data_IF_926450144749
#
_entry.id   IF_926450144749
#
_cell.length_a   1.000
_cell.length_b   1.000
_cell.length_c   1.000
_cell.angle_alpha   90.00
_cell.angle_beta   90.00
_cell.angle_gamma   90.00
#
_symmetry.space_group_name_H-M   'P 1'
#
loop_
_entity.id
_entity.type
_entity.pdbx_description
1 polymer ?
#
# COMPACT_ATOMS: atom_id res chain seq x y z
N UNK A 1 21.18 -59.13 -42.11
CA UNK A 1 21.64 -58.49 -41.12
C UNK A 1 20.68 -58.30 -39.98
N UNK A 2 21.34 -59.21 -38.81
CA UNK A 2 20.98 -58.89 -37.67
C UNK A 2 19.93 -57.86 -37.22
N UNK A 3 19.06 -57.79 -35.75
CA UNK A 3 18.91 -58.60 -34.84
C UNK A 3 17.32 -58.30 -34.63
N UNK A 4 16.51 -59.40 -33.65
CA UNK A 4 16.39 -59.91 -32.82
C UNK A 4 15.83 -58.91 -32.07
N UNK A 5 14.15 -59.39 -31.23
CA UNK A 5 13.27 -59.12 -29.88
C UNK A 5 13.79 -60.25 -29.17
N UNK A 6 13.02 -60.31 -28.32
CA UNK A 6 12.70 -58.95 -27.00
C UNK A 6 12.83 -59.89 -25.30
N UNK A 7 12.27 -59.58 -24.32
CA UNK A 7 12.61 -59.49 -23.19
C UNK A 7 12.22 -60.25 -21.91
N UNK A 8 12.50 -60.07 -21.21
CA UNK A 8 12.17 -61.29 -20.05
C UNK A 8 12.66 -60.61 -18.10
N UNK A 9 11.59 -60.67 -17.11
CA UNK A 9 12.01 -60.98 -16.02
C UNK A 9 11.38 -62.06 -15.26
N UNK A 10 12.38 -62.44 -14.16
CA UNK A 10 11.43 -62.78 -12.71
C UNK A 10 12.78 -63.30 -12.16
N UNK A 11 12.68 -63.11 -10.50
CA UNK A 11 12.87 -63.73 -9.23
C UNK A 11 13.52 -65.06 -9.93
N UNK A 12 14.64 -65.41 -8.54
CA UNK A 12 14.35 -65.90 -7.05
C UNK A 12 15.48 -66.70 -6.20
N UNK A 13 15.18 -66.06 -4.76
CA UNK A 13 15.92 -66.67 -3.67
C UNK A 13 17.11 -67.58 -3.76
N UNK A 14 17.62 -67.55 -2.49
CA UNK A 14 18.70 -68.51 -1.74
C UNK A 14 18.98 -67.85 -0.31
N UNK A 15 19.01 -67.49 0.89
CA UNK A 15 19.30 -68.88 1.92
C UNK A 15 20.40 -68.23 2.82
N UNK A 16 20.17 -68.60 3.94
CA UNK A 16 20.80 -68.22 5.23
C UNK A 16 21.79 -69.30 5.17
N UNK A 17 23.03 -69.36 6.08
CA UNK A 17 23.75 -70.00 6.95
C UNK A 17 24.36 -69.46 7.69
N UNK A 18 24.41 -69.23 8.99
CA UNK A 18 25.15 -68.50 10.55
C UNK A 18 26.72 -69.54 10.14
N UNK A 19 27.81 -68.77 10.77
CA UNK A 19 28.76 -69.73 11.41
C UNK A 19 30.70 -69.03 10.43
N UNK A 20 30.75 -67.94 11.54
CA UNK A 20 32.11 -67.52 11.83
C UNK A 20 32.47 -66.83 12.39
N UNK A 21 32.49 -67.17 13.97
CA UNK A 21 33.24 -66.01 15.40
C UNK A 21 34.06 -66.06 15.41
N UNK A 22 35.15 -65.28 14.67
CA UNK A 22 36.58 -64.94 15.78
C UNK A 22 36.52 -62.92 15.81
N UNK A 23 36.98 -63.10 17.36
CA UNK A 23 37.27 -61.80 18.03
C UNK A 23 38.47 -61.44 17.70
N UNK A 24 39.00 -60.30 17.40
CA UNK A 24 40.10 -59.52 17.62
C UNK A 24 39.60 -57.92 17.62
N UNK A 25 39.44 -56.97 18.19
CA UNK A 25 40.27 -56.17 19.35
C UNK A 25 40.40 -54.69 19.42
N UNK A 26 39.67 -54.75 19.97
CA UNK A 26 39.56 -52.72 20.81
C UNK A 26 40.12 -51.85 19.48
N UNK A 27 39.57 -51.06 19.21
CA UNK A 27 39.69 -49.52 19.00
C UNK A 27 38.32 -48.81 18.98
N UNK A 28 38.38 -48.43 20.51
CA UNK A 28 37.47 -47.04 20.90
C UNK A 28 37.18 -45.90 19.65
N UNK A 29 36.70 -45.36 19.27
CA UNK A 29 36.23 -44.33 18.25
C UNK A 29 35.60 -44.13 19.62
N UNK A 30 36.69 -42.49 19.83
CA UNK A 30 35.88 -41.12 20.50
C UNK A 30 34.84 -40.81 19.72
N UNK A 31 33.42 -40.99 20.21
CA UNK A 31 32.53 -39.75 19.69
C UNK A 31 32.69 -38.75 20.07
N UNK A 32 33.49 -37.65 19.29
CA UNK A 32 33.01 -36.39 19.69
C UNK A 32 31.72 -36.44 19.46
N UNK A 33 31.25 -36.03 20.32
CA UNK A 33 29.53 -35.59 20.48
C UNK A 33 29.92 -33.83 20.29
N UNK A 34 30.85 -33.49 19.60
CA UNK A 34 29.99 -31.85 19.30
C UNK A 34 28.78 -31.83 18.75
N UNK A 35 27.73 -31.67 19.87
CA UNK A 35 26.73 -30.91 19.44
C UNK A 35 26.65 -29.19 18.98
N UNK A 36 26.82 -29.31 17.81
CA UNK A 36 26.34 -28.40 17.26
C UNK A 36 24.80 -27.65 17.82
N UNK A 37 25.20 -27.49 18.96
CA UNK A 37 23.98 -26.18 19.32
C UNK A 37 24.45 -24.93 18.02
N UNK A 38 24.00 -25.12 17.30
CA UNK A 38 23.78 -23.94 16.30
C UNK A 38 23.06 -23.07 17.11
N UNK A 39 23.63 -21.85 17.14
CA UNK A 39 23.67 -20.81 17.75
C UNK A 39 22.57 -20.15 16.96
N UNK A 40 20.91 -20.04 17.25
CA UNK A 40 20.46 -19.29 16.53
C UNK A 40 21.05 -17.61 16.58
N UNK A 41 20.72 -17.35 15.51
CA UNK A 41 21.13 -16.43 14.90
C UNK A 41 20.41 -15.11 15.20
N UNK A 42 20.35 -13.99 16.74
CA UNK A 42 19.59 -13.18 16.42
C UNK A 42 19.12 -12.47 15.98
N UNK A 43 19.26 -12.52 14.56
CA UNK A 43 19.52 -11.54 13.48
C UNK A 43 18.03 -11.83 12.72
N UNK A 44 17.05 -12.85 13.04
CA UNK A 44 16.22 -13.23 12.69
C UNK A 44 14.37 -12.40 12.69
N UNK A 45 14.79 -11.87 13.77
CA UNK A 45 13.74 -10.92 15.31
C UNK A 45 13.92 -9.40 14.43
N UNK A 46 13.31 -9.45 13.15
CA UNK A 46 12.74 -7.85 12.90
C UNK A 46 12.35 -7.12 13.61
N UNK A 47 12.44 -6.14 13.67
CA UNK A 47 11.69 -4.36 14.40
C UNK A 47 10.35 -4.78 14.78
N UNK A 48 9.41 -5.34 14.26
CA UNK A 48 7.91 -5.47 14.44
C UNK A 48 7.82 -6.03 15.98
N UNK A 49 6.43 -5.83 16.33
CA UNK A 49 6.32 -5.85 18.08
C UNK A 49 5.35 -6.94 17.77
N UNK A 50 4.69 -7.31 16.48
CA UNK A 50 3.95 -8.00 16.23
C UNK A 50 3.70 -8.60 15.05
N UNK A 51 3.81 -9.66 14.10
CA UNK A 51 3.37 -10.01 13.02
C UNK A 51 2.08 -10.77 12.29
N UNK A 52 1.46 -10.58 11.65
CA UNK A 52 -0.15 -11.46 11.12
C UNK A 52 0.48 -12.20 9.74
N UNK A 53 0.66 -13.39 9.90
CA UNK A 53 1.48 -14.41 9.22
C UNK A 53 0.12 -15.54 8.97
N UNK A 54 -1.29 -15.36 8.79
CA UNK A 54 -2.36 -15.95 8.29
C UNK A 54 -3.03 -16.31 6.58
N UNK A 55 -2.35 -14.99 6.07
CA UNK A 55 -2.23 -14.56 4.73
C UNK A 55 -1.00 -15.92 4.15
N UNK A 56 -1.98 -17.57 3.83
CA UNK A 56 -1.07 -18.74 3.34
C UNK A 56 -0.31 -18.15 1.98
N UNK A 57 -1.21 -17.70 1.17
CA UNK A 57 -0.10 -17.51 -0.05
C UNK A 57 -0.58 -16.47 -0.87
N UNK A 58 0.27 -15.26 -1.01
CA UNK A 58 0.17 -14.20 -2.27
C UNK A 58 0.62 -12.72 -1.21
N UNK A 59 0.49 -11.87 -2.18
CA UNK A 59 0.43 -10.20 -1.40
C UNK A 59 -0.85 -9.97 -0.29
N UNK A 60 -0.24 -9.07 0.54
CA UNK A 60 -1.27 -8.49 1.37
C UNK A 60 -1.37 -7.00 0.75
N UNK A 61 -2.53 -7.10 0.22
CA UNK A 61 -2.85 -5.55 -0.51
C UNK A 61 -2.63 -4.35 0.33
N UNK A 62 -3.87 -4.32 1.47
CA UNK A 62 -4.28 -3.47 1.92
C UNK A 62 -4.03 -3.50 3.79
N UNK A 63 -4.49 -2.69 4.42
CA UNK A 63 -4.55 -2.68 5.61
C UNK A 63 -5.36 -1.49 6.70
N UNK A 64 -5.35 -1.61 7.47
CA UNK A 64 -6.01 -0.37 8.57
C UNK A 64 -6.01 -0.68 10.21
N UNK A 65 -5.09 0.73 10.48
CA UNK A 65 -5.23 0.39 11.92
C UNK A 65 -6.96 1.05 12.79
N UNK A 66 -7.67 0.95 13.74
CA UNK A 66 -8.45 1.38 14.46
C UNK A 66 -7.86 2.64 15.39
N UNK A 67 -8.60 3.46 16.27
CA UNK A 67 -8.06 4.69 16.50
C UNK A 67 -6.74 4.38 17.49
N UNK A 68 -7.29 3.68 18.09
CA UNK A 68 -6.72 3.55 19.21
C UNK A 68 -4.98 2.51 18.92
N UNK A 69 -4.79 1.67 18.02
CA UNK A 69 -4.05 0.97 17.34
C UNK A 69 -4.43 -0.31 17.80
N UNK A 70 -4.86 -1.04 18.28
CA UNK A 70 -5.46 -2.10 19.31
C UNK A 70 -6.15 -2.95 18.40
N UNK A 71 -6.94 -2.63 17.28
CA UNK A 71 -7.16 -3.81 16.16
C UNK A 71 -6.31 -3.25 14.87
N UNK A 72 -6.29 -4.01 14.09
CA UNK A 72 -5.66 -3.96 12.91
C UNK A 72 -6.40 -5.05 12.13
N UNK A 73 -6.68 -4.25 10.33
CA UNK A 73 -7.58 -5.05 9.18
C UNK A 73 -6.42 -5.34 8.32
N UNK A 74 -6.38 -6.24 7.53
CA UNK A 74 -5.57 -6.45 5.89
C UNK A 74 -6.56 -7.46 5.01
N UNK A 75 -6.67 -7.30 4.16
CA UNK A 75 -6.79 -7.86 3.09
C UNK A 75 -5.76 -8.02 2.11
N UNK A 76 -5.75 -9.36 1.38
CA UNK A 76 -4.95 -10.05 0.48
C UNK A 76 -5.18 -10.82 -0.40
N UNK A 77 -4.28 -11.52 -1.08
CA UNK A 77 -4.92 -12.10 -3.17
C UNK A 77 -5.26 -13.22 -2.75
N UNK A 78 -5.60 -13.81 -1.46
CA UNK A 78 -6.22 -14.78 -0.73
C UNK A 78 -7.67 -14.85 -1.25
N UNK A 79 -8.47 -13.99 -1.57
CA UNK A 79 -9.44 -13.36 -1.33
C UNK A 79 -10.46 -12.96 -0.14
N UNK A 80 -9.69 -12.99 0.88
CA UNK A 80 -10.01 -12.99 2.43
C UNK A 80 -9.66 -11.57 3.07
N UNK A 81 -10.01 -11.10 4.30
CA UNK A 81 -9.54 -9.83 5.09
C UNK A 81 -9.59 -10.65 6.01
N UNK A 82 -9.06 -10.15 7.12
CA UNK A 82 -8.73 -10.48 8.47
C UNK A 82 -8.90 -9.51 8.94
N UNK A 83 -9.53 -9.15 10.31
CA UNK A 83 -9.38 -8.59 12.25
C UNK A 83 -8.57 -8.92 12.81
N UNK A 84 -7.37 -8.40 13.41
CA UNK A 84 -6.36 -8.51 14.43
C UNK A 84 -6.38 -8.37 15.82
N UNK A 85 -5.84 -8.81 16.61
CA UNK A 85 -5.83 -7.98 17.78
C UNK A 85 -4.61 -7.45 17.55
N UNK A 86 -3.60 -6.53 17.60
CA UNK A 86 -2.43 -6.18 17.50
C UNK A 86 -1.32 -6.48 18.94
N UNK A 87 -1.81 -6.89 19.93
CA UNK A 87 -1.36 -7.29 21.20
C UNK A 87 -0.57 -8.33 20.86
N UNK A 88 -1.76 -9.42 20.15
CA UNK A 88 -1.88 -11.16 20.87
C UNK A 88 -1.39 -11.76 19.10
N UNK A 89 -1.57 -10.89 18.41
CA UNK A 89 -1.21 -11.18 16.73
C UNK A 89 -2.71 -12.42 16.12
N UNK A 90 -3.81 -12.25 17.43
CA UNK A 90 -4.96 -13.17 17.33
C UNK A 90 -5.45 -12.47 16.34
N UNK A 91 -6.78 -13.82 15.05
CA UNK A 91 -7.42 -13.05 14.67
C UNK A 91 -8.96 -12.94 15.55
N UNK A 92 -9.36 -12.01 15.41
CA UNK A 92 -10.54 -11.66 16.01
C UNK A 92 -11.81 -11.97 15.18
N UNK A 93 -11.94 -11.69 13.67
CA UNK A 93 -12.79 -11.83 12.65
C UNK A 93 -11.85 -12.23 11.67
N UNK A 94 -12.66 -13.33 10.67
CA UNK A 94 -12.32 -13.87 9.20
C UNK A 94 -13.21 -12.93 8.01
N UNK A 95 -13.25 -12.43 7.13
CA UNK A 95 -13.94 -11.89 6.51
C UNK A 95 -14.19 -12.48 5.03
N UNK A 96 -14.62 -13.63 4.97
CA UNK A 96 -14.77 -14.24 4.00
C UNK A 96 -15.89 -14.11 2.92
N UNK A 97 -16.10 -14.83 1.86
CA UNK A 97 -17.15 -14.47 0.69
C UNK A 97 -16.76 -13.65 -0.59
N UNK A 98 -15.73 -12.58 -0.46
CA UNK A 98 -15.19 -12.23 -1.74
C UNK A 98 -14.46 -13.46 -2.99
N UNK A 99 -14.46 -12.71 -3.65
CA UNK A 99 -14.00 -13.65 -5.34
C UNK A 99 -12.86 -13.38 -5.67
N UNK A 100 -12.54 -12.10 -5.38
CA UNK A 100 -10.96 -11.46 -6.02
C UNK A 100 -10.40 -11.10 -4.99
N UNK A 101 -8.77 -10.97 -5.37
CA UNK A 101 -8.31 -9.84 -4.49
C UNK A 101 -8.53 -9.11 -3.74
N UNK A 102 -8.43 -8.46 -2.08
CA UNK A 102 -9.13 -7.36 -1.54
C UNK A 102 -8.18 -6.55 -1.68
N UNK A 103 -8.61 -5.41 -1.68
CA UNK A 103 -7.93 -4.25 -2.71
C UNK A 103 -8.50 -2.76 -1.48
N UNK A 104 -9.23 -3.35 -0.61
CA UNK A 104 -9.72 -2.53 0.72
C UNK A 104 -10.04 -2.89 1.65
N UNK A 105 -9.63 -2.47 2.89
CA UNK A 105 -9.95 -2.81 4.17
C UNK A 105 -10.15 -1.43 5.16
N UNK A 106 -10.83 -1.08 6.11
CA UNK A 106 -10.75 -0.21 6.59
C UNK A 106 -12.23 -0.04 7.82
N UNK A 107 -11.61 0.56 8.89
CA UNK A 107 -12.85 1.16 10.03
C UNK A 107 -12.98 1.89 9.63
N UNK A 108 -14.82 2.44 9.44
CA UNK A 108 -15.30 3.47 10.03
C UNK A 108 -14.94 4.41 10.54
N UNK A 109 -15.96 5.96 10.91
CA UNK A 109 -15.59 6.60 11.68
C UNK A 109 -15.94 6.40 13.51
N UNK A 110 -16.66 5.66 13.63
CA UNK A 110 -16.88 5.24 15.17
C UNK A 110 -16.52 4.22 15.49
N UNK A 111 -15.90 3.03 14.65
CA UNK A 111 -15.45 1.86 14.47
C UNK A 111 -16.36 0.71 14.62
N UNK A 112 -17.90 1.05 14.61
CA UNK A 112 -18.75 0.28 14.28
C UNK A 112 -18.80 -1.05 13.37
N UNK A 113 -17.85 -0.34 12.39
CA UNK A 113 -18.29 -0.93 10.97
C UNK A 113 -16.93 -1.30 10.95
N UNK A 114 -16.70 -2.27 9.51
CA UNK A 114 -15.33 -2.73 8.94
C UNK A 114 -16.01 -2.83 7.36
N UNK A 115 -15.29 -2.31 6.70
CA UNK A 115 -15.26 -2.32 5.19
C UNK A 115 -14.82 -3.46 4.81
N UNK A 116 -14.64 -3.84 3.82
CA UNK A 116 -13.93 -4.90 2.69
C UNK A 116 -14.26 -5.19 1.27
N UNK A 117 -13.40 -4.64 0.41
CA UNK A 117 -13.74 -4.33 -1.05
C UNK A 117 -12.68 -5.23 -1.87
N UNK A 118 -13.21 -6.10 -2.54
CA UNK A 118 -12.33 -6.79 -3.61
C UNK A 118 -12.71 -5.91 -5.05
N UNK A 119 -11.23 -6.60 -5.73
CA UNK A 119 -10.86 -6.07 -7.52
C UNK A 119 -11.76 -6.37 -8.23
N UNK A 120 -12.90 -7.32 -8.07
CA UNK A 120 -14.05 -7.59 -8.82
C UNK A 120 -14.97 -6.30 -8.21
N UNK A 121 -14.95 -5.82 -7.14
CA UNK A 121 -16.36 -4.71 -6.95
C UNK A 121 -17.27 -5.26 -5.87
N UNK A 122 -16.66 -6.64 -5.57
CA UNK A 122 -17.51 -6.66 -4.03
C UNK A 122 -17.14 -6.20 -2.86
N UNK A 123 -18.08 -5.93 -2.35
CA UNK A 123 -17.76 -4.84 -1.15
C UNK A 123 -18.65 -5.42 0.23
N UNK A 124 -18.24 -5.71 1.01
CA UNK A 124 -18.84 -6.05 2.39
C UNK A 124 -18.76 -5.41 3.26
N UNK A 125 -19.91 -5.50 4.36
CA UNK A 125 -19.41 -4.47 5.43
C UNK A 125 -19.81 -5.58 6.74
N UNK A 126 -19.01 -5.55 7.86
CA UNK A 126 -19.18 -6.68 9.14
C UNK A 126 -19.21 -5.44 10.02
N UNK A 127 -20.32 -5.91 11.06
CA UNK A 127 -20.53 -5.21 12.14
C UNK A 127 -19.62 -5.80 13.24
N UNK A 128 -18.85 -5.03 14.35
CA UNK A 128 -17.75 -5.43 14.74
C UNK A 128 -18.32 -5.90 15.93
N UNK A 129 -19.06 -5.85 17.20
CA UNK A 129 -20.01 -6.05 18.04
C UNK A 129 -20.36 -7.14 17.78
N UNK A 130 -21.01 -8.05 16.91
CA UNK A 130 -21.53 -8.68 16.24
C UNK A 130 -20.84 -9.89 15.46
N UNK A 131 -19.71 -9.43 14.99
CA UNK A 131 -18.82 -10.27 14.48
C UNK A 131 -19.71 -10.88 12.81
N UNK A 132 -20.40 -10.20 12.25
CA UNK A 132 -21.41 -10.48 11.21
C UNK A 132 -21.23 -9.89 9.74
N UNK A 133 -21.45 -9.63 8.49
CA UNK A 133 -21.59 -9.64 7.52
C UNK A 133 -23.16 -8.75 8.08
N UNK A 134 -23.50 -8.24 7.76
CA UNK A 134 -24.56 -7.31 7.56
C UNK A 134 -25.01 -6.77 6.39
N UNK A 135 -23.88 -6.27 5.70
CA UNK A 135 -24.32 -5.50 3.72
C UNK A 135 -23.47 -5.84 3.08
N UNK A 136 -23.43 -6.32 1.88
CA UNK A 136 -22.64 -6.00 0.54
C UNK A 136 -23.36 -5.87 -1.04
N UNK A 137 -22.55 -5.76 -1.74
CA UNK A 137 -23.10 -5.19 -2.82
C UNK A 137 -21.68 -5.07 -3.77
N UNK A 138 -22.14 -5.78 -5.19
CA UNK A 138 -20.93 -5.68 -5.86
C UNK A 138 -21.43 -4.49 -7.02
N UNK A 139 -20.73 -3.93 -7.12
CA UNK A 139 -20.19 -2.27 -8.29
C UNK A 139 -19.98 -2.44 -9.15
N UNK A 140 -19.50 -3.84 -9.68
CA UNK A 140 -18.53 -4.04 -10.66
C UNK A 140 -17.12 -3.46 -10.37
N UNK A 141 -16.01 -3.67 -11.53
CA UNK A 141 -14.47 -3.11 -11.29
C UNK A 141 -14.21 -1.72 -10.47
N UNK A 142 -13.68 -1.84 -9.41
CA UNK A 142 -13.50 -0.40 -8.20
C UNK A 142 -12.26 -0.48 -8.39
N UNK A 143 -11.55 0.79 -8.24
CA UNK A 143 -9.98 1.15 -8.19
C UNK A 143 -10.09 1.77 -7.11
N UNK A 144 -10.76 2.49 -6.25
CA UNK A 144 -10.70 3.08 -4.79
C UNK A 144 -11.55 2.77 -4.18
N UNK A 145 -11.84 2.79 -2.82
CA UNK A 145 -12.93 3.24 -1.87
C UNK A 145 -12.04 3.70 -0.45
N UNK A 146 -13.34 4.21 -0.02
CA UNK A 146 -13.00 5.26 1.53
C UNK A 146 -14.25 5.42 2.79
N UNK A 147 -13.62 5.42 3.66
CA UNK A 147 -15.06 5.59 5.05
C UNK A 147 -15.14 7.41 4.78
N UNK A 148 -15.90 7.48 4.73
CA UNK A 148 -16.33 9.19 5.28
C UNK A 148 -15.73 9.37 6.74
N UNK A 149 -15.27 10.54 6.90
CA UNK A 149 -14.76 11.15 7.96
C UNK A 149 -15.66 10.85 9.78
N UNK A 150 -16.36 11.32 9.22
CA UNK A 150 -17.77 11.43 10.53
C UNK A 150 -18.71 11.21 10.53
N UNK A 151 -19.20 10.07 9.02
CA UNK A 151 -20.25 9.28 9.04
C UNK A 151 -20.30 8.17 8.37
N UNK A 152 -21.09 7.62 8.57
CA UNK A 152 -21.31 6.59 8.31
C UNK A 152 -21.40 5.95 6.78
N UNK A 153 -20.95 6.44 6.05
CA UNK A 153 -20.83 6.89 4.15
C UNK A 153 -19.55 6.22 3.93
N UNK A 154 -20.07 5.33 3.14
CA UNK A 154 -19.00 4.62 1.93
C UNK A 154 -18.95 5.15 0.86
N UNK A 155 -17.79 5.00 -0.20
CA UNK A 155 -17.55 5.77 -0.97
C UNK A 155 -16.56 5.09 -1.98
N UNK A 156 -17.05 4.92 -3.34
CA UNK A 156 -16.02 3.83 -4.23
C UNK A 156 -15.89 4.74 -5.74
N UNK A 157 -14.81 4.56 -6.18
CA UNK A 157 -14.45 4.85 -7.74
C UNK A 157 -15.03 3.92 -8.16
N UNK A 158 -14.59 4.05 -10.06
CA UNK A 158 -15.33 3.05 -10.36
C UNK A 158 -14.33 2.77 -11.99
N UNK A 159 -14.05 1.78 -12.94
CA UNK A 159 -13.42 1.38 -13.85
C UNK A 159 -14.27 2.98 -15.12
N UNK A 160 -15.15 3.33 -14.60
CA UNK A 160 -16.21 3.63 -15.53
C UNK A 160 -16.05 5.70 -15.24
N UNK A 161 -15.75 5.70 -13.88
CA UNK A 161 -15.55 7.06 -13.78
C UNK A 161 -16.46 7.61 -12.48
N UNK A 162 -17.46 6.78 -12.80
CA UNK A 162 -18.58 7.06 -11.29
C UNK A 162 -18.22 7.25 -9.94
N UNK A 163 -18.70 7.81 -9.13
CA UNK A 163 -18.45 7.50 -7.75
C UNK A 163 -19.64 7.14 -7.01
N UNK A 164 -19.36 6.04 -6.44
CA UNK A 164 -20.69 5.82 -5.49
C UNK A 164 -20.67 5.80 -4.27
N UNK A 165 -21.57 6.42 -3.38
CA UNK A 165 -21.82 6.86 -2.18
C UNK A 165 -23.23 6.01 -1.32
N UNK A 166 -22.52 5.19 -0.55
CA UNK A 166 -23.88 4.54 0.11
C UNK A 166 -24.14 4.81 1.07
N UNK A 167 -24.78 5.20 2.04
CA UNK A 167 -25.57 5.20 3.85
C UNK A 167 -25.31 3.67 4.58
N UNK A 168 -24.51 3.51 4.75
CA UNK A 168 -24.06 2.07 5.69
C UNK A 168 -25.10 1.88 7.03
N UNK A 169 -26.35 1.16 7.37
CA UNK A 169 -25.93 -0.11 6.54
C UNK A 169 -27.27 -0.14 5.92
N UNK A 170 -28.39 0.83 5.75
CA UNK A 170 -29.16 1.03 4.85
C UNK A 170 -28.85 0.47 3.31
N UNK A 171 -28.00 0.90 2.75
CA UNK A 171 -27.61 0.69 1.35
C UNK A 171 -28.34 1.46 0.67
N UNK A 172 -28.65 2.87 1.16
CA UNK A 172 -29.66 3.59 0.02
C UNK A 172 -27.70 4.04 -0.84
N UNK A 173 -27.75 3.89 -2.08
CA UNK A 173 -27.13 4.60 -3.03
C UNK A 173 -27.13 6.08 -3.80
N UNK A 174 -26.09 6.83 -3.46
CA UNK A 174 -25.48 7.97 -4.61
C UNK A 174 -24.73 7.74 -5.27
N UNK A 175 -25.29 7.73 -6.78
CA UNK A 175 -24.19 7.76 -7.75
C UNK A 175 -23.97 8.80 -8.31
N UNK A 176 -22.83 9.60 -8.58
CA UNK A 176 -21.98 10.40 -9.39
C UNK A 176 -21.61 10.16 -10.54
N UNK A 177 -22.26 11.01 -11.52
CA UNK A 177 -22.08 10.96 -12.81
C UNK A 177 -20.57 10.68 -13.86
N UNK A 178 -20.25 9.41 -14.05
CA UNK A 178 -19.42 8.82 -14.68
C UNK A 178 -18.89 9.75 -15.71
N UNK A 179 -17.54 9.76 -16.51
CA UNK A 179 -17.17 10.39 -17.36
C UNK A 179 -16.28 9.62 -18.69
N UNK A 180 -16.82 8.17 -18.80
CA UNK A 180 -15.97 7.04 -18.78
C UNK A 180 -14.82 7.13 -19.11
N UNK A 181 -14.04 6.98 -17.94
CA UNK A 181 -12.69 7.82 -17.82
C UNK A 181 -12.41 7.15 -16.36
N UNK A 182 -11.38 6.12 -16.01
CA UNK A 182 -10.81 5.72 -14.83
C UNK A 182 -11.10 6.84 -13.86
N UNK A 183 -11.72 6.86 -12.65
CA UNK A 183 -11.80 7.38 -11.66
C UNK A 183 -10.53 6.37 -10.29
N UNK A 184 -9.35 7.34 -11.00
CA UNK A 184 -7.77 6.45 -10.55
C UNK A 184 -7.81 6.82 -8.52
N UNK A 185 -8.28 7.57 -8.53
CA UNK A 185 -7.41 8.22 -6.76
C UNK A 185 -9.14 9.16 -6.58
N UNK A 186 -8.86 9.49 -5.15
CA UNK A 186 -10.33 10.17 -4.48
C UNK A 186 -9.94 10.55 -2.66
N UNK A 187 -10.03 11.71 -2.63
CA UNK A 187 -9.99 12.43 -1.00
C UNK A 187 -10.85 13.42 -0.68
N UNK A 188 -11.29 12.92 0.44
CA UNK A 188 -12.55 13.68 1.19
C UNK A 188 -12.09 15.02 1.72
N UNK A 189 -12.33 16.15 1.68
CA UNK A 189 -11.94 17.50 1.81
C UNK A 189 -11.92 17.34 3.78
N UNK A 190 -11.36 17.86 4.57
CA UNK A 190 -11.39 17.97 5.99
C UNK A 190 -12.77 18.08 6.39
N UNK A 191 -13.36 19.31 5.47
CA UNK A 191 -14.36 19.71 5.77
C UNK A 191 -16.37 18.84 6.11
N UNK A 192 -15.54 17.33 5.51
CA UNK A 192 -16.27 16.30 4.93
C UNK A 192 -17.96 16.42 4.22
N UNK A 193 -17.99 17.91 3.09
CA UNK A 193 -18.40 18.16 1.95
C UNK A 193 -17.77 17.79 0.75
N UNK A 194 -17.02 17.63 0.25
CA UNK A 194 -16.34 17.75 -0.72
C UNK A 194 -15.73 16.41 -1.13
N UNK A 195 -15.24 16.02 -1.81
CA UNK A 195 -13.77 14.79 -2.30
C UNK A 195 -13.72 15.44 -3.70
N UNK A 196 -11.97 15.57 -4.08
CA UNK A 196 -11.21 15.83 -5.03
C UNK A 196 -11.13 14.08 -5.84
N UNK A 197 -11.47 14.12 -7.06
CA UNK A 197 -11.61 13.06 -7.86
C UNK A 197 -10.21 12.98 -8.41
N UNK A 198 -9.63 12.08 -8.74
CA UNK A 198 -8.56 12.01 -10.44
C UNK A 198 -8.74 10.98 -11.10
N UNK A 199 -8.52 11.20 -12.23
CA UNK A 199 -8.79 10.39 -13.34
C UNK A 199 -7.37 9.77 -14.55
N UNK A 200 -7.83 9.02 -15.01
CA UNK A 200 -6.91 8.45 -15.77
C UNK A 200 -6.62 9.70 -16.90
N UNK A 201 -7.55 10.64 -17.18
CA UNK A 201 -6.84 11.31 -18.48
C UNK A 201 -6.39 12.83 -17.98
N UNK A 202 -6.06 12.77 -16.37
CA UNK A 202 -5.54 13.60 -16.51
C UNK A 202 -5.82 14.91 -15.51
N UNK A 203 -7.88 14.68 -15.48
CA UNK A 203 -8.65 15.65 -15.29
C UNK A 203 -8.77 15.30 -14.01
N UNK A 204 -8.91 16.48 -12.66
CA UNK A 204 -9.30 16.48 -11.37
C UNK A 204 -10.28 16.90 -11.09
N UNK A 205 -11.45 16.21 -10.53
CA UNK A 205 -12.97 16.95 -10.37
C UNK A 205 -12.82 17.97 -8.94
N UNK A 206 -13.56 18.30 -8.76
CA UNK A 206 -13.88 18.55 -6.62
C UNK A 206 -15.58 18.42 -6.86
N UNK A 207 -16.26 17.39 -6.12
CA UNK A 207 -17.56 17.68 -6.10
C UNK A 207 -17.65 17.84 -4.85
N UNK A 208 -19.49 17.76 -4.41
CA UNK A 208 -20.17 18.37 -3.48
C UNK A 208 -20.75 16.52 -3.54
N UNK A 209 -20.68 16.51 -2.10
CA UNK A 209 -21.24 14.92 -1.74
C UNK A 209 -22.63 14.99 -1.35
N UNK A 210 -22.98 16.26 -1.38
CA UNK A 210 -24.38 16.68 -0.62
C UNK A 210 -25.35 16.73 -2.41
N UNK A 211 -25.06 17.62 -2.81
CA UNK A 211 -25.71 17.72 -4.73
C UNK A 211 -25.36 16.85 -5.61
N UNK A 212 -23.80 16.12 -5.41
CA UNK A 212 -23.30 15.28 -6.37
C UNK A 212 -23.44 16.06 -7.43
N UNK A 213 -23.06 17.43 -7.48
CA UNK A 213 -22.39 18.58 -8.73
C UNK A 213 -20.84 18.84 -8.60
N UNK A 214 -20.56 18.91 -9.85
CA UNK A 214 -18.95 19.70 -9.86
C UNK A 214 -19.13 20.43 -9.72
N UNK A 215 -18.12 20.96 -8.73
CA UNK A 215 -18.15 22.50 -8.27
C UNK A 215 -16.97 23.23 -9.01
N UNK A 216 -15.60 22.20 -9.16
CA UNK A 216 -14.74 23.04 -10.18
C UNK A 216 -14.18 21.73 -10.88
N UNK A 217 -13.10 22.13 -11.59
CA UNK A 217 -12.17 20.57 -12.20
C UNK A 217 -10.88 21.61 -12.98
N UNK A 218 -9.90 20.36 -12.91
CA UNK A 218 -8.52 20.98 -13.37
C UNK A 218 -8.43 20.57 -14.65
N UNK A 219 -8.39 20.88 -15.70
CA UNK A 219 -7.94 19.88 -17.18
C UNK A 219 -6.84 19.95 -17.45
N UNK A 220 -6.65 18.59 -18.08
CA UNK A 220 -5.76 17.94 -18.32
C UNK A 220 -4.80 19.03 -19.59
N UNK A 221 -5.66 19.73 -19.84
CA UNK A 221 -4.73 20.99 -20.67
C UNK A 221 -4.06 22.04 -20.05
N UNK A 222 -4.47 22.21 -18.98
CA UNK A 222 -3.18 22.91 -18.40
C UNK A 222 -2.53 22.22 -17.14
N UNK A 223 -3.59 20.79 -16.28
CA UNK A 223 -2.48 20.23 -15.26
C UNK A 223 -2.01 19.28 -15.61
N UNK A 224 -2.39 17.99 -15.36
CA UNK A 224 -1.85 16.90 -15.63
C UNK A 224 -1.88 16.18 -17.09
N UNK A 225 -1.34 16.03 -17.61
CA UNK A 225 -1.46 15.49 -19.25
C UNK A 225 -1.52 13.58 -19.63
N UNK A 226 -1.56 12.94 -17.71
CA UNK A 226 -1.74 11.36 -17.59
C UNK A 226 -1.83 11.39 -16.78
N UNK A 227 -2.65 10.08 -16.23
CA UNK A 227 -3.48 9.28 -14.73
C UNK A 227 -2.82 9.77 -13.37
N UNK A 228 -3.34 10.37 -12.69
CA UNK A 228 -3.55 11.10 -11.66
C UNK A 228 -3.10 10.00 -10.60
N UNK A 229 -2.02 9.93 -10.05
CA UNK A 229 -1.39 8.57 -9.41
C UNK A 229 -1.80 8.75 -7.85
N UNK A 230 -1.79 10.37 -7.62
CA UNK A 230 -2.21 10.75 -6.17
C UNK A 230 -2.97 12.28 -6.01
N UNK A 231 -4.09 11.97 -4.87
CA UNK A 231 -4.91 13.54 -4.64
C UNK A 231 -4.70 13.11 -2.59
N UNK A 232 -4.01 14.67 -2.48
CA UNK A 232 -4.30 14.93 -1.40
C UNK A 232 -5.13 15.95 -0.81
N UNK A 233 -5.69 16.31 -0.01
CA UNK A 233 -6.37 17.65 0.14
C UNK A 233 -5.51 18.88 1.76
N UNK A 234 -5.63 19.57 1.45
CA UNK A 234 -5.12 20.66 2.41
C UNK A 234 -5.74 20.95 3.80
N UNK A 235 -5.58 20.93 4.93
CA UNK A 235 -6.26 20.82 6.21
C UNK A 235 -7.09 22.18 6.36
N UNK A 236 -6.88 23.26 5.34
CA UNK A 236 -7.72 24.59 5.45
C UNK A 236 -8.93 24.31 4.34
N UNK A 237 -9.01 23.16 3.39
CA UNK A 237 -9.73 23.04 2.35
C UNK A 237 -9.68 23.85 1.38
N UNK A 238 -9.00 24.78 0.98
CA UNK A 238 -8.20 25.64 0.01
C UNK A 238 -7.40 24.67 -1.06
N UNK A 239 -6.28 23.83 -0.88
CA UNK A 239 -5.43 23.76 -1.65
C UNK A 239 -6.08 22.24 -2.31
N UNK A 240 -5.38 21.58 -3.05
CA UNK A 240 -4.96 20.16 -2.91
C UNK A 240 -3.91 20.28 -3.89
N UNK A 241 -2.76 18.92 -3.83
CA UNK A 241 -1.91 18.36 -3.94
C UNK A 241 -1.99 16.96 -4.91
N UNK A 242 -1.60 17.28 -6.15
CA UNK A 242 -1.99 16.20 -7.22
C UNK A 242 -0.65 16.14 -7.71
N UNK A 243 -0.57 14.86 -8.38
CA UNK A 243 0.42 14.14 -8.41
C UNK A 243 0.16 12.97 -10.07
N UNK A 244 1.01 12.92 -11.14
CA UNK A 244 0.53 12.24 -12.15
C UNK A 244 1.81 11.56 -12.77
N UNK A 245 1.27 10.58 -13.74
CA UNK A 245 2.16 9.48 -14.19
C UNK A 245 2.99 10.49 -15.41
N UNK A 246 2.72 11.79 -15.39
CA UNK A 246 3.07 12.81 -16.04
C UNK A 246 4.43 12.98 -15.44
N UNK A 247 5.00 12.92 -14.42
CA UNK A 247 5.96 13.27 -13.68
C UNK A 247 5.48 14.90 -12.88
N UNK A 248 4.59 15.09 -12.76
CA UNK A 248 4.38 16.70 -12.41
C UNK A 248 3.63 16.08 -10.71
N UNK A 249 4.21 17.16 -9.93
CA UNK A 249 3.60 17.54 -8.73
C UNK A 249 2.72 19.00 -8.69
N UNK A 250 1.82 19.06 -9.01
CA UNK A 250 0.67 20.58 -8.91
C UNK A 250 -0.16 20.35 -7.36
N UNK A 251 0.26 21.72 -7.20
CA UNK A 251 -0.48 22.50 -6.03
C UNK A 251 -1.98 23.40 -6.65
N UNK A 252 -3.21 23.17 -6.18
CA UNK A 252 -3.88 23.82 -7.03
C UNK A 252 -5.05 24.30 -6.29
N UNK A 253 -6.26 25.50 -6.29
CA UNK A 253 -6.94 25.73 -5.65
C UNK A 253 -8.39 25.00 -5.95
N UNK A 254 -8.82 24.44 -4.82
CA UNK A 254 -9.90 23.67 -4.65
C UNK A 254 -11.38 24.12 -4.65
N UNK A 255 -11.46 25.51 -5.04
CA UNK A 255 -12.76 26.57 -5.13
C UNK A 255 -12.57 26.80 -6.73
N UNK A 256 -11.29 26.88 -7.16
CA UNK A 256 -11.35 27.69 -8.54
C UNK A 256 -10.84 26.20 -10.06
N UNK A 257 -10.48 25.66 -9.06
CA UNK A 257 -9.22 24.73 -10.34
C UNK A 257 -8.37 25.08 -10.63
N UNK A 258 -7.83 26.52 -9.96
CA UNK A 258 -6.63 27.18 -10.80
C UNK A 258 -5.64 26.49 -10.23
N UNK A 259 -4.65 25.90 -11.15
CA UNK A 259 -2.58 26.18 -10.86
C UNK A 259 -2.72 26.55 -10.20
N UNK A 260 -2.03 26.66 -9.13
CA UNK A 260 -1.30 27.62 -7.57
C UNK A 260 0.10 27.84 -8.25
N UNK A 261 0.82 26.07 -8.37
CA UNK A 261 2.26 25.96 -9.12
C UNK A 261 2.49 25.00 -9.43
N UNK A 262 3.15 23.99 -10.39
CA UNK A 262 4.14 23.37 -10.67
C UNK A 262 5.37 22.96 -9.98
N UNK A 263 4.85 22.23 -9.07
CA UNK A 263 6.42 22.03 -7.71
C UNK A 263 7.26 21.17 -8.42
N UNK A 264 6.96 20.06 -9.06
CA UNK A 264 7.73 19.48 -9.98
C UNK A 264 8.01 18.98 -10.85
N UNK A 265 8.44 19.05 -12.11
CA UNK A 265 8.06 18.29 -13.34
C UNK A 265 9.80 17.05 -13.33
N UNK A 266 9.70 15.90 -13.21
CA UNK A 266 10.49 15.08 -13.35
C UNK A 266 10.93 14.76 -14.63
N UNK A 267 9.84 15.26 -15.42
CA UNK A 267 10.08 14.73 -17.08
C UNK A 267 11.33 15.98 -17.93
N UNK A 268 11.43 17.38 -17.02
CA UNK A 268 11.66 18.29 -17.46
C UNK A 268 13.52 18.37 -17.13
N UNK A 269 14.03 17.26 -16.59
CA UNK A 269 15.35 17.22 -16.21
C UNK A 269 16.44 16.87 -17.23
N UNK A 270 17.48 17.50 -17.36
CA UNK A 270 18.62 17.61 -18.47
C UNK A 270 18.88 15.99 -18.48
N UNK A 271 18.25 15.93 -19.97
CA UNK A 271 19.41 14.82 -20.74
C UNK A 271 20.09 16.18 -21.77
N UNK A 272 21.17 16.62 -20.88
CA UNK A 272 22.15 17.89 -21.37
C UNK A 272 22.77 16.53 -22.22
N UNK A 273 23.01 16.47 -23.41
CA UNK A 273 24.19 16.09 -24.47
C UNK A 273 24.76 14.76 -24.12
N UNK A 274 24.24 14.35 -24.95
CA UNK A 274 24.62 13.12 -25.87
C UNK A 274 23.74 13.24 -27.04
N UNK A 275 24.09 13.74 -28.25
CA UNK A 275 24.09 12.99 -29.62
C UNK A 275 24.71 12.35 -29.97
N UNK A 276 24.18 11.11 -29.77
CA UNK A 276 24.11 9.83 -30.66
C UNK A 276 23.35 9.56 -31.94
N UNK A 277 23.19 9.92 -32.65
CA UNK A 277 22.73 10.02 -33.95
C UNK A 277 22.75 8.18 -34.19
N UNK A 278 21.42 7.22 -33.36
CA UNK A 278 21.16 6.05 -34.60
C UNK A 278 20.01 5.66 -34.22
N UNK A 279 19.36 6.09 -35.31
CA UNK A 279 17.80 5.16 -35.83
C UNK A 279 17.91 3.83 -35.86
N UNK A 280 17.57 3.06 -34.97
CA UNK A 280 17.88 1.95 -34.98
C UNK A 280 16.87 0.98 -33.65
N UNK A 281 15.54 0.53 -34.02
CA UNK A 281 14.87 -0.75 -33.62
C UNK A 281 13.96 -0.28 -32.38
N UNK A 282 12.51 -0.13 -32.71
CA UNK A 282 11.45 -0.85 -31.77
C UNK A 282 11.96 -2.04 -31.21
N UNK A 283 12.26 -1.99 -29.39
CA UNK A 283 12.02 -3.15 -29.05
C UNK A 283 11.28 -2.70 -27.72
N UNK A 284 9.86 -3.69 -27.88
CA UNK A 284 9.48 -4.10 -26.40
C UNK A 284 10.24 -4.89 -25.72
N UNK A 285 10.92 -4.03 -24.67
CA UNK A 285 10.94 -4.33 -23.24
C UNK A 285 10.73 -2.82 -22.37
N UNK A 286 10.71 -3.20 -21.45
CA UNK A 286 9.62 -2.13 -20.29
C UNK A 286 10.70 -0.87 -20.49
N UNK A 287 10.53 0.22 -20.45
CA UNK A 287 10.88 1.95 -20.23
C UNK A 287 11.46 2.21 -18.78
N UNK A 288 12.35 1.45 -18.64
CA UNK A 288 13.02 1.36 -16.95
C UNK A 288 13.01 3.22 -16.60
N UNK A 289 13.51 3.39 -17.29
CA UNK A 289 14.11 5.15 -17.13
C UNK A 289 12.46 5.89 -16.44
N UNK A 290 11.27 5.45 -16.58
CA UNK A 290 10.13 6.40 -16.63
C UNK A 290 10.09 6.46 -14.44
N UNK A 291 10.12 7.90 -14.42
CA UNK A 291 10.29 8.12 -12.83
C UNK A 291 8.91 9.36 -12.82
N UNK A 292 7.96 8.24 -11.70
CA UNK A 292 6.79 9.03 -11.88
C UNK A 292 6.66 9.38 -9.96
N UNK A 293 5.69 10.34 -9.73
CA UNK A 293 5.05 10.57 -8.32
C UNK A 293 4.10 9.16 -7.72
N UNK A 294 4.34 8.59 -7.07
CA UNK A 294 3.50 7.50 -6.49
C UNK A 294 2.76 7.77 -5.71
N UNK A 295 3.15 8.79 -4.72
CA UNK A 295 2.48 9.18 -3.10
C UNK A 295 2.84 10.76 -2.93
N UNK A 296 1.66 11.42 -2.55
CA UNK A 296 2.31 12.97 -1.96
C UNK A 296 1.00 13.08 -0.86
N UNK A 297 1.52 13.53 0.25
CA UNK A 297 0.98 14.06 1.48
C UNK A 297 0.96 15.29 1.45
N UNK A 298 0.18 16.61 2.64
CA UNK A 298 0.38 17.40 3.18
C UNK A 298 0.64 17.23 4.26
N UNK A 299 1.12 17.44 4.83
CA UNK A 299 1.78 17.51 6.51
C UNK A 299 0.59 18.63 7.27
N UNK A 300 -0.08 17.34 8.45
CA UNK A 300 -0.91 18.14 9.22
C UNK A 300 -1.02 19.26 10.16
N UNK A 301 0.43 19.08 10.60
CA UNK A 301 0.99 20.27 11.37
C UNK A 301 0.44 21.68 10.99
N UNK A 302 -0.44 22.52 11.29
CA UNK A 302 -0.40 23.85 11.15
C UNK A 302 0.69 24.99 10.83
N UNK A 303 1.65 24.25 11.60
CA UNK A 303 2.79 25.44 11.96
C UNK A 303 3.97 24.65 11.04
N UNK A 304 4.03 23.62 10.03
CA UNK A 304 4.83 23.21 9.84
C UNK A 304 4.08 22.86 8.17
N UNK A 305 3.90 23.88 7.33
CA UNK A 305 3.05 24.07 5.82
C UNK A 305 3.94 23.80 5.11
N UNK A 306 3.93 21.99 4.96
CA UNK A 306 4.75 21.51 4.10
C UNK A 306 4.11 20.25 3.24
N UNK A 307 4.22 19.93 1.86
CA UNK A 307 3.94 18.74 1.31
C UNK A 307 4.79 18.17 1.58
N UNK A 308 4.95 16.33 1.40
CA UNK A 308 6.02 15.33 0.79
C UNK A 308 5.35 14.57 -0.56
N UNK A 309 6.54 14.37 -1.61
CA UNK A 309 6.19 13.78 -2.82
C UNK A 309 6.72 12.48 -2.82
N UNK A 310 7.10 11.20 -3.03
CA UNK A 310 7.90 10.24 -2.77
C UNK A 310 7.47 9.19 -4.70
N UNK A 311 8.34 9.02 -5.09
CA UNK A 311 8.62 8.46 -6.40
C UNK A 311 8.73 6.86 -6.35
N UNK A 312 8.56 6.42 -7.40
CA UNK A 312 8.47 4.93 -7.70
C UNK A 312 10.46 4.98 -7.89
N UNK A 313 11.52 5.57 -8.09
CA UNK A 313 12.76 5.83 -8.10
C UNK A 313 13.43 5.56 -6.50
N UNK A 314 12.98 6.21 -5.16
CA UNK A 314 13.49 5.61 -4.37
C UNK A 314 13.39 7.97 -4.04
N UNK A 315 12.78 8.93 -4.58
CA UNK A 315 13.25 10.23 -4.50
C UNK A 315 12.23 10.46 -3.50
N UNK A 316 12.64 11.29 -2.74
CA UNK A 316 11.70 11.99 -1.22
C UNK A 316 11.56 13.21 -1.63
N UNK A 317 10.83 14.30 -1.78
CA UNK A 317 11.12 15.67 -2.00
C UNK A 317 9.78 16.20 -0.82
N UNK A 318 10.34 17.02 0.04
CA UNK A 318 9.58 18.42 0.79
C UNK A 318 9.42 19.43 0.16
N UNK A 319 8.46 19.77 0.09
CA UNK A 319 7.97 21.39 -0.53
C UNK A 319 7.78 21.96 0.74
N UNK A 320 7.87 23.72 0.39
CA UNK A 320 6.95 24.81 1.49
C UNK A 320 5.89 25.01 0.26
N UNK A 321 5.14 25.15 1.26
CA UNK A 321 3.41 25.59 0.60
C UNK A 321 3.38 26.78 0.02
N UNK A 322 3.69 27.43 1.38
CA UNK A 322 3.68 28.87 0.76
C UNK A 322 4.43 29.52 0.20
N UNK A 323 6.10 29.02 0.08
CA UNK A 323 7.06 29.52 -0.68
C UNK A 323 6.77 29.42 -2.05
N UNK A 324 5.91 27.69 -2.32
CA UNK A 324 6.04 27.34 -3.23
C UNK A 324 7.55 26.74 -3.95
N UNK A 325 8.18 26.30 -2.88
CA UNK A 325 9.98 25.75 -3.35
C UNK A 325 10.18 24.15 -2.70
N UNK A 326 11.07 23.55 -3.59
CA UNK A 326 11.73 22.78 -2.40
C UNK A 326 12.43 23.02 -1.50
N UNK A 327 11.96 21.93 -0.17
CA UNK A 327 13.09 22.18 0.66
C UNK A 327 13.91 21.60 0.90
N UNK A 328 13.28 20.16 0.89
CA UNK A 328 14.73 18.91 1.15
C UNK A 328 14.43 18.07 0.12
N UNK A 329 15.38 17.59 -0.89
CA UNK A 329 15.55 16.00 -1.67
C UNK A 329 16.28 15.09 -0.89
N UNK A 330 15.34 14.07 -0.36
CA UNK A 330 15.93 12.78 0.29
C UNK A 330 16.08 11.62 -0.99
N UNK A 331 17.33 11.39 -1.39
CA UNK A 331 16.97 9.52 -1.92
C UNK A 331 17.12 8.67 -0.74
N UNK A 332 16.34 7.98 -1.31
CA UNK A 332 16.04 6.28 -0.42
C UNK A 332 16.70 5.54 -1.25
N UNK A 333 17.02 4.32 -0.61
CA UNK A 333 18.14 3.45 -1.52
C UNK A 333 16.75 2.41 -2.75
N UNK A 334 15.21 2.38 -2.77
CA UNK A 334 14.25 1.81 -3.08
C UNK A 334 12.91 2.35 -3.59
N UNK A 335 12.46 2.39 -4.22
CA UNK A 335 11.00 2.73 -4.59
C UNK A 335 10.19 2.77 -3.51
N UNK A 336 9.27 4.00 -3.45
CA UNK A 336 8.44 4.32 -2.70
C UNK A 336 7.20 4.10 -2.54
N UNK A 337 6.45 3.42 -2.16
CA UNK A 337 4.78 2.88 -2.15
C UNK A 337 3.65 3.59 -1.40
N UNK A 338 4.79 4.26 -0.28
CA UNK A 338 3.34 5.06 0.44
C UNK A 338 3.78 6.10 1.40
N UNK A 339 3.71 7.27 1.27
CA UNK A 339 3.92 8.29 2.29
C UNK A 339 3.02 8.53 3.52
N UNK A 340 3.65 8.80 4.87
CA UNK A 340 2.54 9.49 5.73
C UNK A 340 3.30 10.43 6.31
N UNK A 341 2.75 11.56 7.11
CA UNK A 341 2.72 12.50 7.89
C UNK A 341 2.59 11.55 9.15
N UNK A 342 3.00 11.57 10.69
CA UNK A 342 2.53 11.18 11.73
C UNK A 342 1.75 12.27 12.48
N UNK A 343 0.57 12.49 12.21
CA UNK A 343 -0.09 13.32 13.31
C UNK A 343 0.30 14.62 12.71
N UNK A 344 0.61 15.67 13.75
CA UNK A 344 0.67 16.71 14.01
C UNK A 344 2.02 16.87 14.11
N UNK A 345 3.38 15.81 13.93
CA UNK A 345 4.25 16.03 14.40
C UNK A 345 4.82 16.74 13.16
N UNK A 346 6.54 16.59 12.98
CA UNK A 346 7.41 17.00 11.65
C UNK A 346 8.11 15.21 10.86
N UNK A 347 7.56 14.31 11.44
CA UNK A 347 7.77 13.13 11.35
C UNK A 347 7.26 12.41 10.08
N UNK A 348 7.63 12.04 9.02
CA UNK A 348 7.49 11.48 7.63
C UNK A 348 8.28 10.45 7.35
N UNK A 349 6.87 9.37 7.54
CA UNK A 349 7.05 7.59 7.08
C UNK A 349 6.98 7.37 6.07
N UNK A 350 8.34 6.35 5.16
CA UNK A 350 8.24 6.12 3.75
C UNK A 350 7.80 4.56 3.74
N UNK A 351 7.25 3.89 2.84
CA UNK A 351 7.18 2.59 2.99
C UNK A 351 7.96 2.20 1.24
N UNK A 352 9.01 1.53 1.73
CA UNK A 352 9.76 1.36 0.67
C UNK A 352 9.71 -0.18 -0.07
N UNK A 353 10.08 -0.46 -1.36
CA UNK A 353 10.03 -1.53 -2.42
C UNK A 353 10.58 -2.30 -2.42
N UNK A 354 11.71 -2.17 -0.83
CA UNK A 354 12.95 -3.40 -0.18
C UNK A 354 12.70 -4.04 1.33
N UNK A 355 11.29 -3.96 2.21
CA UNK A 355 10.63 -4.35 2.79
C UNK A 355 10.97 -3.47 3.55
N UNK A 356 11.69 -2.44 3.78
CA UNK A 356 11.56 -1.43 5.16
C UNK A 356 10.97 -0.07 5.16
N UNK A 357 10.11 0.18 6.03
CA UNK A 357 9.75 1.29 7.19
C UNK A 357 10.77 2.03 7.25
N UNK A 358 10.88 3.38 6.79
CA UNK A 358 11.77 4.52 7.44
C UNK A 358 10.78 5.51 7.62
N UNK A 359 11.57 6.37 8.61
CA UNK A 359 10.89 7.54 10.02
C UNK A 359 12.04 8.45 9.35
N UNK A 360 11.56 9.78 8.78
CA UNK A 360 12.64 10.53 8.47
C UNK A 360 12.01 12.17 9.10
N UNK A 361 13.24 13.51 9.58
CA UNK A 361 12.34 14.58 10.11
C UNK A 361 12.35 15.29 9.02
N UNK A 362 10.94 15.59 8.53
CA UNK A 362 10.82 16.69 7.81
C UNK A 362 11.23 18.06 7.57
N UNK A 363 12.11 18.20 8.46
CA UNK A 363 12.45 19.40 8.79
C UNK A 363 14.01 19.96 8.08
N UNK A 364 14.77 19.18 8.44
CA UNK A 364 16.17 18.35 7.93
C UNK A 364 16.17 17.04 7.00
N UNK A 365 15.54 16.93 6.81
CA UNK A 365 15.43 15.37 5.69
C UNK A 365 16.26 14.38 5.97
N UNK A 366 16.72 14.22 7.15
CA UNK A 366 17.75 13.11 8.48
C UNK A 366 16.41 11.92 8.26
N UNK A 367 17.42 10.66 8.13
CA UNK A 367 16.87 9.51 8.48
C UNK A 367 16.92 9.01 9.82
N UNK A 368 15.74 9.05 11.10
CA UNK A 368 16.19 9.41 12.14
C UNK A 368 15.92 7.75 12.46
N UNK A 369 15.73 6.59 11.77
CA UNK A 369 14.77 5.48 11.64
C UNK A 369 14.70 4.52 10.51
N UNK A 370 15.11 3.38 10.52
CA UNK A 370 14.78 2.45 9.90
C UNK A 370 14.16 1.16 10.83
N UNK A 371 13.01 0.52 9.86
CA UNK A 371 12.43 -0.61 11.06
C UNK A 371 12.38 -1.97 9.76
N UNK A 372 13.19 -2.84 9.95
CA UNK A 372 13.42 -4.11 9.16
C UNK A 372 12.52 -4.66 9.37
N UNK A 373 12.34 -6.55 8.66
CA UNK A 373 11.29 -7.25 8.92
C UNK A 373 11.10 -8.03 7.51
N UNK A 374 10.00 -7.21 6.85
CA UNK A 374 9.63 -7.82 5.61
C UNK A 374 10.66 -8.45 4.80
N UNK A 375 10.42 -9.54 3.92
CA UNK A 375 10.81 -9.96 3.45
C UNK A 375 11.19 -9.56 1.55
N UNK A 376 10.28 -9.04 1.42
CA UNK A 376 9.79 -8.42 -0.06
C UNK A 376 8.74 -6.92 0.39
N UNK A 377 8.60 -5.94 -0.94
CA UNK A 377 8.00 -4.95 -0.92
C UNK A 377 6.73 -4.75 0.31
N UNK A 378 7.00 -3.26 0.77
CA UNK A 378 5.81 -3.06 1.76
C UNK A 378 4.96 -2.30 0.34
N UNK A 379 3.71 -3.18 0.36
CA UNK A 379 2.78 -2.14 0.09
C UNK A 379 1.66 -0.85 0.30
N UNK A 380 1.54 -1.32 1.68
CA UNK A 380 0.66 0.06 2.08
C UNK A 380 0.99 0.28 3.93
N UNK A 381 0.89 1.32 4.05
CA UNK A 381 1.20 1.69 5.53
C UNK A 381 0.15 2.73 5.83
N UNK A 382 -0.07 2.18 7.32
CA UNK A 382 -1.15 2.82 8.06
C UNK A 382 -0.26 3.58 9.58
N UNK A 383 -0.77 4.67 9.61
CA UNK A 383 -0.48 5.49 11.04
C UNK A 383 -1.76 5.39 12.04
N UNK A 384 -1.57 4.85 13.33
CA UNK A 384 -2.76 4.76 14.15
C UNK A 384 -2.97 6.41 14.56
N UNK A 385 -4.36 6.83 14.89
CA UNK A 385 -5.00 7.89 15.08
C UNK A 385 -3.84 8.74 16.50
N UNK A 386 -3.65 7.72 17.35
CA UNK A 386 -2.86 8.26 18.58
C UNK A 386 -1.18 8.02 17.92
N UNK A 387 -0.63 7.98 17.19
CA UNK A 387 0.42 7.88 16.24
C UNK A 387 1.67 7.06 17.39
N UNK A 388 1.01 5.77 17.85
CA UNK A 388 2.03 5.00 18.81
C UNK A 388 2.28 3.58 17.66
N UNK A 389 1.63 3.32 16.89
CA UNK A 389 1.73 1.92 15.87
C UNK A 389 1.63 2.29 14.43
N UNK A 390 2.82 1.74 13.64
CA UNK A 390 2.57 1.64 12.71
C UNK A 390 2.42 0.35 11.86
N UNK A 391 1.48 0.28 10.40
CA UNK A 391 0.98 -1.03 10.39
C UNK A 391 1.75 -0.97 8.78
N UNK A 392 2.34 -2.13 8.53
CA UNK A 392 3.12 -2.33 7.33
C UNK A 392 1.83 -3.96 6.26
N UNK A 393 1.91 -3.79 4.98
CA UNK A 393 1.50 -4.43 4.27
C UNK A 393 2.58 -5.16 3.54
N UNK A 394 2.49 -6.36 2.62
CA UNK A 394 4.20 -6.54 2.13
C UNK A 394 3.66 -7.89 0.95
N UNK A 395 4.30 -8.28 0.41
CA UNK A 395 4.31 -8.97 -0.67
C UNK A 395 4.85 -10.59 -0.42
N UNK A 396 5.39 -10.28 1.17
CA UNK A 396 5.79 -11.44 1.75
C UNK A 396 4.94 -12.09 2.49
N UNK A 397 3.43 -11.87 1.82
CA UNK A 397 2.57 -12.54 2.69
C UNK A 397 2.12 -12.56 4.02
N UNK A 398 2.77 -11.19 4.83
CA UNK A 398 2.88 -10.47 6.22
C UNK A 398 2.48 -9.30 6.14
N UNK A 399 1.37 -8.96 6.88
CA UNK A 399 1.55 -7.70 8.02
C UNK A 399 2.06 -7.61 9.35
N UNK A 400 3.11 -6.19 9.45
CA UNK A 400 3.83 -6.08 10.64
C UNK A 400 3.23 -4.48 11.16
N UNK A 401 3.55 -5.12 12.42
CA UNK A 401 3.29 -3.73 13.89
C UNK A 401 4.73 -3.30 13.77
N UNK A 402 4.84 -2.45 13.81
CA UNK A 402 5.99 -1.34 14.70
C UNK A 402 5.35 -0.49 16.07
N UNK A 403 5.75 -0.51 16.99
CA UNK A 403 6.13 0.92 17.68
C UNK A 403 6.68 1.87 17.24
N UNK A 404 6.25 2.78 17.31
CA UNK A 404 6.36 4.33 16.98
C UNK A 404 6.36 5.75 17.76
N UNK A 405 5.80 4.61 18.67
CA UNK A 405 5.43 5.79 20.00
C UNK A 405 6.50 6.89 20.54
N UNK A 406 7.60 6.04 20.65
CA UNK A 406 9.11 7.01 21.10
C UNK A 406 9.45 8.08 19.93
N UNK A 407 9.24 8.26 18.80
CA UNK A 407 9.61 9.09 18.16
C UNK A 407 8.30 9.95 18.06
N UNK A 408 9.06 11.18 18.51
CA UNK A 408 9.04 12.15 19.06
C UNK A 408 9.13 13.79 17.84
#
# INVERSE_FOLDING_TARGET
MHTDTPPFSSDMANQINEEDMIYIGDVEEVIDDEEDAMEEDPSEEGDAICVFSSHEIGSVFCGSLNKNGKLATTGGEEDKAYIWDTSSGEIILDCTGHKDSIIFSAFNHDESYLATGDMSGMIQVWKLADKTKIWDYNMGDATWMMWHTVANILLAGSVDGEIYMWKIPDGDCKVFQGYGCRAETGSIFPDGKRIAVGYEDGVIRILDLKTSSVLSSISSALGHSSTITTIDCHWDNNLILSAAVDGKTIISTSNTGKIVSILQNLNNGEHNNVTNNDQSAVSSEGNRDSNWVETAAFCKNPAFQVAATGTVNGEIFIWDISKQMLRQKIEQESGISKLLWKGNTTLLFSAGLDGILRCFDGKDGLRLRSFFGHMADILDLYISENGEKALTTSDDSTARIFDISSLS
#
